data_IF_457539426378
#
_entry.id   IF_457539426378
#
_cell.length_a   1.000
_cell.length_b   1.000
_cell.length_c   1.000
_cell.angle_alpha   90.00
_cell.angle_beta   90.00
_cell.angle_gamma   90.00
#
_symmetry.space_group_name_H-M   'P 1'
#
loop_
_entity.id
_entity.type
_entity.pdbx_description
1 polymer ?
#
# COMPACT_ATOMS: atom_id res chain seq x y z
N UNK A 1 30.06 -29.94 -5.35
CA UNK A 1 28.60 -30.10 -6.16
C UNK A 1 27.98 -28.43 -6.20
N UNK A 2 28.50 -27.52 -6.97
CA UNK A 2 28.10 -26.33 -7.32
C UNK A 2 26.44 -25.72 -6.97
N UNK A 3 26.58 -25.25 -5.93
CA UNK A 3 25.21 -24.56 -5.94
C UNK A 3 24.17 -23.56 -6.60
N UNK A 4 23.23 -24.59 -6.76
CA UNK A 4 22.13 -23.63 -8.14
C UNK A 4 22.01 -21.89 -7.78
N UNK A 5 22.42 -21.59 -6.65
CA UNK A 5 22.31 -20.52 -6.49
C UNK A 5 21.23 -19.18 -7.51
N UNK A 6 20.96 -19.41 -8.49
CA UNK A 6 20.15 -18.71 -9.84
C UNK A 6 19.20 -19.44 -9.82
N UNK A 7 18.63 -21.02 -9.34
CA UNK A 7 17.55 -21.23 -9.83
C UNK A 7 16.41 -21.10 -8.05
N UNK A 8 14.92 -21.01 -8.57
CA UNK A 8 14.72 -20.28 -7.91
C UNK A 8 14.26 -21.80 -6.68
N UNK A 9 13.79 -21.55 -5.31
CA UNK A 9 13.48 -22.44 -4.05
C UNK A 9 12.49 -22.38 -3.57
N UNK A 10 11.98 -22.60 -2.61
CA UNK A 10 11.36 -22.29 -1.58
C UNK A 10 11.89 -20.99 0.03
N UNK A 11 12.97 -21.45 -0.08
CA UNK A 11 14.04 -20.46 0.55
C UNK A 11 14.32 -19.49 0.23
N UNK A 12 13.93 -18.95 -1.14
CA UNK A 12 13.90 -17.85 -1.34
C UNK A 12 12.85 -17.06 -1.52
N UNK A 13 11.65 -17.14 -0.71
CA UNK A 13 10.13 -16.59 -0.49
C UNK A 13 10.35 -15.53 0.83
N UNK A 14 11.49 -15.81 1.68
CA UNK A 14 11.48 -15.22 2.77
C UNK A 14 12.69 -14.22 2.66
N UNK A 15 13.37 -14.13 1.22
CA UNK A 15 14.64 -13.30 0.89
C UNK A 15 14.04 -12.06 0.43
N UNK A 16 14.90 -10.83 0.81
CA UNK A 16 14.81 -9.46 -0.29
C UNK A 16 14.93 -9.73 -1.58
N UNK A 17 13.39 -9.85 -2.91
CA UNK A 17 14.12 -10.13 -4.16
C UNK A 17 13.57 -11.34 -4.53
N UNK A 18 13.32 -12.29 -3.49
CA UNK A 18 13.18 -13.85 -4.29
C UNK A 18 11.72 -14.10 -5.04
N UNK A 19 11.09 -12.75 -4.51
CA UNK A 19 9.76 -13.28 -5.43
C UNK A 19 9.72 -12.58 -7.10
N UNK A 20 10.84 -11.87 -7.09
CA UNK A 20 11.42 -11.41 -8.21
C UNK A 20 12.01 -12.26 -9.46
N UNK A 21 12.76 -12.62 -8.54
CA UNK A 21 13.65 -14.63 -9.20
C UNK A 21 12.43 -15.61 -9.29
N UNK A 22 11.68 -15.60 -8.86
CA UNK A 22 10.64 -16.39 -9.23
C UNK A 22 9.91 -16.05 -9.98
N UNK A 23 9.63 -14.91 -10.31
CA UNK A 23 8.45 -14.21 -11.45
C UNK A 23 9.42 -14.11 -12.86
N UNK A 24 10.51 -13.89 -12.68
CA UNK A 24 11.56 -14.30 -13.79
C UNK A 24 11.51 -15.29 -14.15
N UNK A 25 12.17 -16.42 -13.77
CA UNK A 25 12.07 -18.03 -13.90
C UNK A 25 10.86 -18.33 -14.96
N UNK A 26 9.36 -18.16 -13.94
CA UNK A 26 8.35 -18.71 -14.64
C UNK A 26 8.11 -17.96 -15.67
N UNK A 27 8.43 -16.10 -15.71
CA UNK A 27 7.54 -15.75 -17.21
C UNK A 27 8.47 -16.64 -18.24
N UNK A 28 10.15 -16.56 -18.69
CA UNK A 28 10.73 -17.55 -18.87
C UNK A 28 10.24 -18.91 -19.43
N UNK A 29 9.93 -19.35 -18.17
CA UNK A 29 9.43 -20.55 -19.00
C UNK A 29 8.28 -20.64 -20.36
N UNK A 30 6.98 -19.58 -19.77
CA UNK A 30 5.77 -19.45 -20.28
C UNK A 30 5.98 -18.81 -21.81
N UNK A 31 7.33 -18.15 -21.58
CA UNK A 31 7.58 -17.47 -23.26
C UNK A 31 7.82 -18.64 -24.26
N UNK A 32 9.24 -19.36 -23.43
CA UNK A 32 9.54 -20.61 -24.37
C UNK A 32 8.32 -21.60 -25.06
N UNK A 33 7.30 -21.42 -23.54
CA UNK A 33 6.06 -22.03 -23.93
C UNK A 33 5.06 -21.67 -25.00
N UNK A 34 5.39 -20.57 -24.71
CA UNK A 34 4.50 -19.91 -26.47
C UNK A 34 4.81 -19.58 -27.29
N UNK A 35 6.22 -19.54 -27.12
CA UNK A 35 7.21 -19.75 -28.47
C UNK A 35 6.96 -20.89 -29.46
N UNK A 36 7.09 -21.95 -28.65
CA UNK A 36 7.08 -23.60 -29.07
C UNK A 36 5.23 -23.54 -29.95
N UNK A 37 4.49 -22.98 -28.88
CA UNK A 37 3.00 -23.20 -29.09
C UNK A 37 2.68 -22.33 -30.39
N UNK A 38 3.58 -21.28 -30.73
CA UNK A 38 3.33 -20.08 -32.04
C UNK A 38 3.92 -20.99 -32.99
N UNK A 39 5.25 -21.74 -32.88
CA UNK A 39 5.91 -22.75 -33.77
C UNK A 39 5.24 -23.75 -34.59
N UNK A 40 4.38 -24.90 -33.48
CA UNK A 40 3.52 -25.96 -33.84
C UNK A 40 2.15 -25.24 -34.50
N UNK A 41 1.89 -23.81 -34.21
CA UNK A 41 0.65 -23.09 -34.99
C UNK A 41 1.33 -23.00 -36.34
N UNK A 42 2.47 -22.42 -37.20
CA UNK A 42 2.77 -22.45 -38.17
C UNK A 42 2.85 -23.85 -39.05
N UNK A 43 3.22 -24.85 -38.30
CA UNK A 43 3.35 -25.91 -38.98
C UNK A 43 2.00 -26.84 -39.33
N UNK A 44 1.16 -26.75 -38.38
CA UNK A 44 0.06 -27.29 -37.97
C UNK A 44 -0.96 -26.69 -38.96
N UNK A 45 -1.10 -25.58 -39.40
CA UNK A 45 -1.55 -24.39 -40.07
C UNK A 45 -1.21 -24.94 -41.62
N UNK A 46 0.56 -24.55 -41.44
CA UNK A 46 0.41 -25.31 -43.36
C UNK A 46 0.17 -26.83 -43.58
N UNK A 47 0.26 -27.83 -42.85
CA UNK A 47 0.10 -28.93 -42.84
C UNK A 47 -1.39 -28.90 -43.62
N UNK A 48 -2.60 -28.61 -42.61
CA UNK A 48 -4.01 -28.20 -42.73
C UNK A 48 -4.20 -27.69 -44.51
N UNK A 49 -3.62 -26.87 -44.32
CA UNK A 49 -3.54 -25.87 -45.43
C UNK A 49 -3.42 -26.51 -47.46
N UNK A 50 -2.29 -27.87 -47.06
CA UNK A 50 -2.55 -28.88 -48.34
C UNK A 50 -3.15 -29.83 -48.14
N UNK A 51 -4.27 -29.84 -47.45
CA UNK A 51 -5.29 -30.85 -47.79
C UNK A 51 -6.62 -30.44 -48.34
N UNK A 52 -6.36 -30.47 -49.75
CA UNK A 52 -7.38 -30.20 -50.45
C UNK A 52 -8.72 -31.34 -50.24
N UNK A 53 -9.88 -30.95 -50.30
CA UNK A 53 -11.08 -31.89 -50.40
C UNK A 53 -11.46 -31.55 -52.55
N UNK A 54 -12.05 -32.54 -52.91
CA UNK A 54 -12.79 -32.77 -54.07
C UNK A 54 -14.02 -31.57 -54.11
N UNK A 55 -14.01 -30.63 -55.27
CA UNK A 55 -14.98 -29.47 -54.93
C UNK A 55 -14.72 -28.86 -54.01
N UNK A 56 -13.09 -28.70 -53.01
CA UNK A 56 -13.58 -26.99 -52.85
C UNK A 56 -12.89 -25.38 -53.55
N UNK A 57 -13.04 -24.67 -53.19
CA UNK A 57 -13.01 -23.76 -53.87
C UNK A 57 -11.78 -23.13 -53.50
N UNK A 58 -11.58 -21.83 -54.56
CA UNK A 58 -10.02 -21.09 -54.13
C UNK A 58 -10.12 -21.12 -52.37
N UNK A 59 -9.43 -21.19 -51.79
CA UNK A 59 -8.66 -20.58 -50.94
C UNK A 59 -9.78 -21.26 -49.61
N UNK A 60 -10.74 -22.33 -49.81
CA UNK A 60 -11.47 -22.61 -48.99
C UNK A 60 -10.86 -23.80 -48.02
N UNK A 61 -9.54 -25.06 -48.67
CA UNK A 61 -8.74 -25.10 -47.46
C UNK A 61 -7.95 -24.34 -46.21
N UNK A 62 -7.63 -23.15 -47.45
CA UNK A 62 -7.21 -22.02 -46.26
C UNK A 62 -7.55 -21.68 -45.36
N UNK A 63 -9.21 -21.41 -45.17
CA UNK A 63 -10.27 -20.89 -44.01
C UNK A 63 -10.30 -22.73 -43.51
N UNK A 64 -10.19 -23.41 -43.91
CA UNK A 64 -10.90 -24.37 -43.19
C UNK A 64 -9.31 -24.95 -41.82
N UNK A 65 -7.90 -24.62 -42.60
CA UNK A 65 -6.88 -24.92 -41.62
C UNK A 65 -6.96 -23.45 -40.70
N UNK A 66 -7.18 -22.54 -40.70
CA UNK A 66 -7.34 -21.44 -39.88
C UNK A 66 -8.11 -21.22 -39.15
N UNK A 67 -9.20 -22.15 -39.32
CA UNK A 67 -10.51 -21.91 -38.21
C UNK A 67 -9.94 -23.23 -37.34
N UNK A 68 -9.29 -24.60 -37.81
CA UNK A 68 -8.92 -25.86 -37.32
C UNK A 68 -8.18 -25.11 -36.12
N UNK A 69 -6.70 -24.36 -36.53
CA UNK A 69 -5.55 -23.99 -35.87
C UNK A 69 -6.26 -22.70 -35.27
N UNK A 70 -7.58 -22.29 -34.77
CA UNK A 70 -7.80 -21.33 -34.35
C UNK A 70 -7.51 -21.67 -32.53
N UNK A 71 -7.79 -22.83 -32.01
CA UNK A 71 -7.97 -22.96 -30.52
C UNK A 71 -6.22 -22.96 -29.85
N UNK A 72 -5.20 -23.47 -31.05
CA UNK A 72 -3.93 -23.37 -30.83
C UNK A 72 -3.35 -21.75 -30.70
N UNK A 73 -3.70 -20.95 -31.46
CA UNK A 73 -3.72 -19.61 -31.90
C UNK A 73 -4.01 -18.78 -29.91
N UNK A 74 -5.48 -19.51 -29.84
CA UNK A 74 -5.67 -19.07 -28.25
C UNK A 74 -4.89 -19.36 -27.06
N UNK A 75 -4.25 -20.93 -27.18
CA UNK A 75 -3.37 -21.27 -26.12
C UNK A 75 -1.74 -20.29 -26.30
N UNK A 76 -1.36 -20.06 -27.51
CA UNK A 76 -0.41 -18.83 -27.54
C UNK A 76 -0.86 -17.45 -26.80
N UNK A 77 -1.83 -17.08 -27.33
CA UNK A 77 -2.05 -16.05 -26.13
C UNK A 77 -2.39 -16.24 -24.70
N UNK A 78 -3.31 -17.08 -24.55
CA UNK A 78 -3.55 -17.43 -23.13
C UNK A 78 -1.91 -17.49 -22.68
N UNK A 79 -1.00 -18.04 -23.05
CA UNK A 79 0.23 -18.32 -22.28
C UNK A 79 1.10 -16.71 -22.55
N UNK A 80 0.89 -16.25 -23.45
CA UNK A 80 1.56 -14.18 -23.32
C UNK A 80 1.19 -14.01 -22.42
N UNK A 81 -0.65 -14.40 -22.43
CA UNK A 81 -1.56 -13.21 -21.23
C UNK A 81 -1.03 -14.10 -19.33
N UNK A 82 -0.40 -15.30 -18.98
CA UNK A 82 0.01 -15.77 -18.06
C UNK A 82 1.32 -15.22 -17.71
N UNK A 83 2.29 -15.04 -18.94
CA UNK A 83 3.42 -13.98 -18.76
C UNK A 83 3.15 -12.41 -18.21
N UNK A 84 2.08 -12.06 -18.32
CA UNK A 84 1.63 -10.55 -17.53
C UNK A 84 1.23 -10.74 -16.31
N UNK A 85 0.69 -12.04 -16.20
CA UNK A 85 -0.32 -12.32 -14.66
C UNK A 85 1.14 -12.74 -13.99
N UNK A 86 2.10 -13.75 -14.41
CA UNK A 86 3.48 -13.79 -13.37
C UNK A 86 4.13 -12.06 -13.27
N UNK A 87 4.12 -11.71 -13.95
CA UNK A 87 4.89 -10.29 -13.76
C UNK A 87 4.31 -9.24 -12.87
N UNK A 88 3.11 -9.87 -12.47
CA UNK A 88 2.37 -8.84 -10.99
C UNK A 88 2.34 -9.64 -9.83
N UNK A 89 3.33 -10.90 -9.77
CA UNK A 89 3.88 -11.40 -8.36
C UNK A 89 4.61 -10.62 -7.27
N UNK A 90 5.46 -10.02 -8.03
CA UNK A 90 6.22 -9.43 -7.21
C UNK A 90 6.32 -7.84 -6.96
N UNK A 91 5.41 -7.25 -7.43
CA UNK A 91 4.42 -6.01 -7.23
C UNK A 91 3.54 -6.60 -6.02
N UNK A 92 2.82 -6.96 -6.47
CA UNK A 92 2.00 -7.38 -5.04
C UNK A 92 2.42 -8.13 -3.95
N UNK A 93 3.20 -8.58 -3.88
CA UNK A 93 4.31 -9.62 -2.93
C UNK A 93 4.68 -7.84 -1.91
N UNK A 94 5.41 -7.29 -2.66
CA UNK A 94 5.84 -5.94 -2.23
C UNK A 94 4.99 -5.30 -1.38
N UNK A 95 4.06 -4.95 -2.11
CA UNK A 95 2.95 -4.15 -1.65
C UNK A 95 2.26 -4.51 -0.28
N UNK A 96 2.13 -6.17 -0.17
CA UNK A 96 1.15 -6.56 0.90
C UNK A 96 2.20 -7.34 1.94
N UNK A 97 3.30 -7.43 1.53
CA UNK A 97 4.25 -8.23 3.01
C UNK A 97 5.13 -7.41 3.57
N UNK A 98 5.66 -5.96 1.96
CA UNK A 98 6.66 -5.49 2.76
C UNK A 98 6.31 -4.18 2.94
N UNK A 99 5.42 -3.42 2.23
CA UNK A 99 4.88 -2.13 2.25
C UNK A 99 3.61 -1.82 3.68
N UNK A 100 3.02 -3.22 3.48
CA UNK A 100 1.85 -2.87 4.18
C UNK A 100 2.51 -2.98 5.97
N UNK A 101 2.85 -3.88 6.18
CA UNK A 101 3.07 -4.08 7.90
C UNK A 101 4.47 -2.52 7.87
N UNK A 102 5.32 -2.45 6.94
CA UNK A 102 5.85 -1.05 7.09
C UNK A 102 5.01 0.08 7.11
N UNK A 103 3.83 0.55 6.71
CA UNK A 103 2.83 1.39 7.20
C UNK A 103 2.11 1.53 8.27
N UNK A 104 1.86 -0.32 9.12
CA UNK A 104 1.55 0.04 10.10
C UNK A 104 2.13 0.28 11.30
N UNK A 105 3.51 -0.36 11.57
CA UNK A 105 4.21 0.31 12.32
C UNK A 105 4.07 1.62 12.29
N UNK A 106 4.11 2.91 11.10
CA UNK A 106 4.62 4.04 11.08
C UNK A 106 3.21 4.59 11.90
N UNK A 107 2.26 4.29 11.47
CA UNK A 107 0.69 4.15 11.83
C UNK A 107 0.70 4.20 13.33
N UNK A 108 1.02 3.14 13.80
CA UNK A 108 1.49 2.93 15.75
C UNK A 108 2.30 4.12 15.94
N UNK A 109 3.40 4.22 15.74
CA UNK A 109 4.33 5.43 16.46
C UNK A 109 3.92 6.48 16.11
N UNK A 110 2.96 6.86 14.89
CA UNK A 110 2.06 8.53 15.06
C UNK A 110 0.67 8.54 16.20
N UNK A 111 0.46 7.39 16.24
CA UNK A 111 -0.68 7.07 17.06
C UNK A 111 0.01 7.28 18.51
N UNK A 112 0.94 6.78 18.99
CA UNK A 112 1.62 6.89 20.12
C UNK A 112 2.21 8.10 20.65
N UNK A 113 2.73 8.85 19.41
CA UNK A 113 3.32 10.01 19.87
C UNK A 113 1.81 11.16 20.37
N UNK A 114 1.17 11.02 19.18
CA UNK A 114 -0.52 11.80 19.53
C UNK A 114 -1.23 11.63 21.02
N UNK A 115 -1.00 10.08 21.37
CA UNK A 115 -1.40 9.64 22.37
C UNK A 115 -0.33 11.00 23.34
N UNK A 116 0.67 10.59 23.74
CA UNK A 116 1.80 10.88 24.64
C UNK A 116 1.42 12.97 24.81
N UNK A 117 1.39 13.56 23.62
CA UNK A 117 0.77 14.70 23.01
C UNK A 117 -0.48 15.18 23.94
N UNK A 118 -1.44 14.44 23.79
CA UNK A 118 -2.39 14.88 24.33
C UNK A 118 -2.74 14.43 26.02
N UNK A 119 -1.75 13.62 26.40
CA UNK A 119 -1.90 13.48 27.67
C UNK A 119 -0.82 14.33 28.25
N UNK A 120 0.47 15.16 27.70
CA UNK A 120 1.22 16.35 27.75
C UNK A 120 0.07 17.40 28.01
N UNK A 121 -0.77 18.07 27.35
CA UNK A 121 -1.63 18.86 27.51
C UNK A 121 -2.62 18.58 27.93
N UNK A 122 -3.08 17.27 28.42
CA UNK A 122 -3.73 17.19 29.83
C UNK A 122 -3.62 17.40 31.01
N UNK A 123 -2.12 16.85 31.52
CA UNK A 123 -1.27 17.38 32.26
C UNK A 123 -1.09 19.22 32.82
N UNK A 124 -0.41 19.63 31.41
CA UNK A 124 -0.57 21.26 31.65
C UNK A 124 -1.43 21.50 32.14
N UNK A 125 -3.21 20.54 31.82
CA UNK A 125 -4.12 22.09 31.77
C UNK A 125 -4.78 22.12 33.26
N UNK A 126 -4.43 20.29 33.35
CA UNK A 126 -4.53 20.22 35.32
C UNK A 126 -3.74 20.72 36.17
N UNK A 127 -2.06 21.00 35.57
CA UNK A 127 -1.59 21.76 36.64
C UNK A 127 -1.87 23.71 36.56
N UNK A 128 -2.04 24.03 35.29
CA UNK A 128 -2.53 25.24 35.30
C UNK A 128 -3.71 25.38 35.99
N UNK A 129 -5.08 24.46 36.24
CA UNK A 129 -6.24 24.58 36.70
C UNK A 129 -5.99 24.49 38.66
N UNK A 130 -5.05 23.72 38.89
CA UNK A 130 -4.48 23.49 40.23
C UNK A 130 -3.77 24.55 40.34
N UNK A 131 -3.41 25.47 39.90
CA UNK A 131 -2.39 26.66 40.25
C UNK A 131 -3.45 27.87 40.31
N UNK A 132 -4.22 27.84 39.75
CA UNK A 132 -5.64 28.39 40.02
C UNK A 132 -6.33 28.71 41.06
N UNK A 133 -6.97 27.41 41.44
CA UNK A 133 -7.47 26.99 42.92
C UNK A 133 -6.90 27.32 43.69
N UNK A 134 -5.22 27.07 43.71
CA UNK A 134 -4.50 27.17 44.93
C UNK A 134 -4.10 28.51 45.31
N UNK A 135 -4.30 29.84 44.13
CA UNK A 135 -4.21 30.95 44.33
C UNK A 135 -5.73 31.31 44.89
N UNK A 136 -6.88 30.61 44.17
CA UNK A 136 -8.19 31.12 45.33
C UNK A 136 -8.21 30.54 46.02
N UNK A 137 -7.50 29.39 46.92
CA UNK A 137 -7.87 28.81 48.42
C UNK A 137 -6.60 29.95 49.15
N UNK A 138 -5.46 29.99 48.44
CA UNK A 138 -4.58 31.03 49.44
C UNK A 138 -5.32 32.20 49.51
N UNK A 139 -5.74 33.04 48.81
CA UNK A 139 -6.99 34.23 49.00
C UNK A 139 -7.87 33.91 49.77
N UNK A 140 -8.47 33.17 50.41
CA UNK A 140 -9.71 32.73 51.27
C UNK A 140 -8.84 32.18 52.40
N UNK A 141 -8.07 32.16 53.10
CA UNK A 141 -7.29 32.12 53.64
C UNK A 141 -6.23 32.95 54.38
N UNK A 142 -6.87 34.28 54.73
CA UNK A 142 -6.39 34.97 55.44
C UNK A 142 -7.23 35.60 56.59
N UNK A 143 -7.12 34.73 58.05
CA UNK A 143 -8.28 35.04 58.98
C UNK A 143 -7.99 36.89 59.72
N UNK A 144 -8.71 37.58 58.94
CA UNK A 144 -8.96 38.98 59.80
C UNK A 144 -10.27 38.30 60.99
N UNK A 145 -9.29 38.02 62.05
CA UNK A 145 -10.47 38.48 63.23
C UNK A 145 -10.88 39.96 63.02
N UNK A 146 -12.54 40.05 62.77
CA UNK A 146 -13.08 41.21 63.09
C UNK A 146 -14.17 41.38 62.16
N UNK A 147 -15.29 40.95 62.10
CA UNK A 147 -16.28 40.37 61.33
C UNK A 147 -16.86 41.43 60.72
N UNK A 148 -16.77 42.36 59.40
CA UNK A 148 -16.65 42.80 58.18
C UNK A 148 -16.29 42.69 57.04
N UNK A 149 -17.22 41.78 56.34
CA UNK A 149 -17.11 41.47 54.42
C UNK A 149 -16.68 42.72 54.13
N UNK A 150 -16.09 42.81 53.66
CA UNK A 150 -15.36 43.95 52.47
C UNK A 150 -14.85 43.27 51.10
N UNK A 151 -15.99 43.01 50.09
CA UNK A 151 -15.56 42.77 49.05
C UNK A 151 -14.67 43.59 48.41
N UNK A 152 -12.98 43.31 48.55
CA UNK A 152 -12.92 43.81 47.99
C UNK A 152 -12.32 43.41 46.09
N UNK A 153 -13.08 45.00 45.36
CA UNK A 153 -13.01 44.35 44.14
C UNK A 153 -11.76 45.51 44.03
N UNK A 154 -10.56 44.38 43.23
CA UNK A 154 -9.84 44.73 42.14
C UNK A 154 -10.22 44.26 41.34
N UNK A 155 -10.62 45.24 40.31
CA UNK A 155 -10.09 46.11 39.69
C UNK A 155 -9.50 45.89 37.87
N UNK A 156 -10.50 45.65 37.03
CA UNK A 156 -9.94 45.68 35.85
C UNK A 156 -9.80 46.86 35.27
N UNK A 157 -8.23 47.16 34.85
CA UNK A 157 -7.96 47.35 33.97
C UNK A 157 -6.52 47.26 32.95
N UNK A 158 -6.28 46.92 31.63
CA UNK A 158 -5.35 47.48 31.02
C UNK A 158 -4.30 45.69 30.45
N UNK A 159 -5.29 45.54 29.39
CA UNK A 159 -4.66 43.92 28.61
C UNK A 159 -5.30 43.27 27.66
N UNK A 160 -6.24 43.99 26.90
CA UNK A 160 -7.11 43.62 25.72
C UNK A 160 -5.62 42.58 24.82
N UNK A 161 -5.99 41.43 24.87
CA UNK A 161 -5.54 40.50 24.11
C UNK A 161 -5.80 39.02 24.82
N UNK A 162 -6.72 38.51 24.16
CA UNK A 162 -7.56 37.13 23.68
C UNK A 162 -6.66 36.51 22.63
N UNK A 163 -6.57 35.51 23.50
CA UNK A 163 -5.66 34.54 22.27
C UNK A 163 -5.90 34.10 20.56
N UNK A 164 -7.32 34.81 20.63
CA UNK A 164 -7.72 34.82 19.11
C UNK A 164 -6.78 36.00 18.26
N UNK A 165 -6.82 37.01 18.64
CA UNK A 165 -5.64 37.84 17.90
C UNK A 165 -4.73 37.23 17.43
N UNK A 166 -4.36 36.46 18.44
CA UNK A 166 -2.76 35.41 17.61
C UNK A 166 -3.02 34.70 16.61
N UNK A 167 -4.33 34.79 16.15
CA UNK A 167 -4.35 33.36 15.16
C UNK A 167 -4.50 34.25 14.16
N UNK A 168 -5.29 35.16 14.10
CA UNK A 168 -5.39 36.15 12.84
C UNK A 168 -4.24 37.04 12.21
N UNK A 169 -3.41 36.97 13.06
CA UNK A 169 -2.02 37.43 12.68
C UNK A 169 -1.32 36.85 12.02
N UNK A 170 -1.29 35.56 11.84
CA UNK A 170 -0.44 34.69 10.91
C UNK A 170 -1.45 33.94 10.05
N UNK A 171 -2.55 34.56 9.73
CA UNK A 171 -2.56 34.16 7.73
C UNK A 171 -2.58 35.37 7.04
#
# INVERSE_FOLDING_TARGET
MPENSNRWTSDHLMKPGGTAVYAAQQRERLRQMADEVRALLGEYRADLENIQFDGDKPFEARIRAYLASRPLAQLEKDLRTAVNHVGKLDPEFQRRYVELPAKREKKAEKKELEKAHKKGLATARAVNTAGHLNGLTSALVEPTGDGKGVVQKTGTDGGQNTFLDFLEKRA
#
